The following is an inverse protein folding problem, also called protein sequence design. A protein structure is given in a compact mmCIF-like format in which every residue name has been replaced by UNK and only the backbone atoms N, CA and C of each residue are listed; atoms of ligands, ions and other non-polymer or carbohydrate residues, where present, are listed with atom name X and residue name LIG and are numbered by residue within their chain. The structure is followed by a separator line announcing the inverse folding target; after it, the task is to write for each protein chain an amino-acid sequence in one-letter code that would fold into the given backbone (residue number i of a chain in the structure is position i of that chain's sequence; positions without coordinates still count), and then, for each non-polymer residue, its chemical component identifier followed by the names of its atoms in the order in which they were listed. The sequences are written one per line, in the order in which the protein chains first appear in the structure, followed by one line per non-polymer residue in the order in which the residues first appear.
data_IF_529887122356
#
_entry.id   IF_529887122356
#
_cell.length_a   1.000
_cell.length_b   1.000
_cell.length_c   1.000
_cell.angle_alpha   90.00
_cell.angle_beta   90.00
_cell.angle_gamma   90.00
#
_symmetry.space_group_name_H-M   'P 1'
#
loop_
_entity.id
_entity.type
_entity.pdbx_description
1 polymer ?
#
# COMPACT_ATOMS: atom_id res chain seq x y z
N UNK A 1 -21.10 7.51 -7.89
CA UNK A 1 -20.73 7.61 -9.18
C UNK A 1 -21.26 7.86 -10.45
N UNK A 2 -23.16 8.58 -10.30
CA UNK A 2 -23.40 8.92 -11.45
C UNK A 2 -23.64 10.30 -11.74
N UNK A 3 -23.40 11.66 -10.59
CA UNK A 3 -23.50 12.89 -11.19
C UNK A 3 -22.27 13.15 -12.48
N UNK A 4 -21.86 12.44 -12.94
CA UNK A 4 -20.24 13.33 -13.92
C UNK A 4 -20.50 12.73 -15.12
N UNK A 5 -21.74 11.67 -15.49
CA UNK A 5 -21.60 11.08 -16.46
C UNK A 5 -22.15 11.88 -17.75
N UNK A 6 -23.47 12.44 -16.99
CA UNK A 6 -24.62 13.27 -17.48
C UNK A 6 -24.05 14.77 -17.96
N UNK A 7 -23.23 15.13 -18.44
CA UNK A 7 -22.51 15.98 -18.96
C UNK A 7 -22.09 16.43 -20.09
N UNK A 8 -21.88 14.88 -21.13
CA UNK A 8 -21.29 14.50 -22.04
C UNK A 8 -21.81 13.69 -23.49
N UNK A 9 -23.17 13.97 -23.34
CA UNK A 9 -23.91 13.35 -24.08
C UNK A 9 -25.21 14.46 -24.66
N UNK A 10 -24.37 15.13 -25.61
CA UNK A 10 -25.61 16.18 -26.50
C UNK A 10 -24.42 17.06 -27.34
N UNK A 11 -24.31 16.26 -28.80
CA UNK A 11 -23.16 16.84 -29.90
C UNK A 11 -24.24 17.39 -30.56
N UNK A 12 -23.97 19.20 -31.18
CA UNK A 12 -23.76 19.03 -32.35
C UNK A 12 -25.69 19.82 -32.95
N UNK A 13 -25.46 20.80 -32.25
CA UNK A 13 -26.66 22.30 -32.95
C UNK A 13 -25.21 23.59 -33.27
N UNK A 14 -24.72 23.27 -34.48
CA UNK A 14 -23.42 24.31 -34.71
C UNK A 14 -24.37 26.17 -34.85
N UNK A 15 -23.12 26.55 -34.24
CA UNK A 15 -22.59 28.01 -34.66
C UNK A 15 -22.18 28.29 -33.74
N UNK A 16 -21.13 29.10 -34.25
CA UNK A 16 -19.92 29.95 -34.05
C UNK A 16 -19.34 29.98 -32.41
N UNK A 17 -18.36 28.81 -31.66
CA UNK A 17 -17.83 28.59 -30.51
C UNK A 17 -16.68 29.23 -30.84
N UNK A 18 -15.93 30.55 -30.44
CA UNK A 18 -14.30 30.45 -29.77
C UNK A 18 -14.17 29.99 -29.08
N UNK A 19 -12.60 29.25 -28.73
CA UNK A 19 -11.73 28.75 -27.83
C UNK A 19 -13.19 28.48 -26.27
N UNK A 20 -13.59 27.31 -26.33
CA UNK A 20 -14.20 27.31 -24.80
C UNK A 20 -14.63 28.70 -23.82
N UNK A 21 -14.58 29.04 -23.25
CA UNK A 21 -14.58 30.08 -22.34
C UNK A 21 -13.96 29.34 -21.03
N UNK A 22 -12.52 29.23 -21.13
CA UNK A 22 -12.12 28.98 -19.26
C UNK A 22 -12.55 29.42 -18.38
N UNK A 23 -13.62 28.72 -17.90
CA UNK A 23 -14.36 28.90 -16.86
C UNK A 23 -13.21 29.22 -15.53
N UNK A 24 -12.43 30.71 -15.65
CA UNK A 24 -12.01 30.70 -14.33
C UNK A 24 -12.49 31.14 -13.06
N UNK A 25 -12.48 30.41 -12.47
CA UNK A 25 -13.14 29.53 -11.08
C UNK A 25 -13.21 31.09 -10.38
N UNK A 26 -13.42 31.92 -9.63
CA UNK A 26 -13.08 32.82 -8.61
C UNK A 26 -12.85 32.27 -7.91
N UNK A 27 -11.53 33.25 -7.04
CA UNK A 27 -10.65 32.83 -5.76
C UNK A 27 -11.35 32.18 -4.99
N UNK A 28 -12.46 32.05 -4.53
CA UNK A 28 -13.99 31.80 -3.50
C UNK A 28 -13.74 29.90 -3.85
N UNK A 29 -14.55 30.14 -5.15
CA UNK A 29 -14.67 28.96 -5.78
C UNK A 29 -13.38 28.07 -5.79
N UNK A 30 -11.83 28.66 -6.23
CA UNK A 30 -10.59 27.60 -6.10
C UNK A 30 -10.43 27.25 -4.90
N UNK A 31 -10.69 28.33 -3.84
CA UNK A 31 -10.26 27.64 -2.05
C UNK A 31 -11.09 26.52 -2.32
N UNK A 32 -12.15 26.04 -2.55
CA UNK A 32 -13.28 25.35 -2.16
C UNK A 32 -12.89 24.26 -2.89
N UNK A 33 -12.77 24.30 -3.92
CA UNK A 33 -12.02 23.04 -5.14
C UNK A 33 -10.75 22.24 -4.05
N UNK A 34 -10.03 23.58 -3.54
CA UNK A 34 -8.65 22.62 -3.19
C UNK A 34 -8.87 22.45 -1.95
N UNK A 35 -9.78 22.37 -1.19
CA UNK A 35 -10.22 21.82 0.22
C UNK A 35 -10.57 20.85 -0.27
N UNK A 36 -12.05 20.92 -0.86
CA UNK A 36 -12.29 19.50 -1.35
C UNK A 36 -11.62 18.18 -1.48
N UNK A 37 -10.64 18.85 -2.51
CA UNK A 37 -9.49 17.26 -3.21
C UNK A 37 -8.69 16.87 -1.54
N UNK A 38 -8.13 18.09 -1.73
CA UNK A 38 -7.39 17.49 0.30
C UNK A 38 -8.10 16.85 0.99
N UNK A 39 -9.51 16.85 1.27
CA UNK A 39 -10.60 16.28 2.24
C UNK A 39 -10.68 14.80 1.04
N UNK A 40 -10.58 14.78 0.24
CA UNK A 40 -11.32 13.45 -0.66
C UNK A 40 -9.19 12.68 -0.72
N UNK A 41 -8.76 13.02 -0.62
CA UNK A 41 -7.11 13.16 -1.10
C UNK A 41 -6.67 11.99 0.51
N UNK A 42 -7.47 12.97 1.58
CA UNK A 42 -6.82 12.12 3.14
C UNK A 42 -7.81 10.98 3.27
N UNK A 43 -9.37 11.46 3.23
CA UNK A 43 -9.93 10.19 3.09
C UNK A 43 -9.52 8.66 2.34
N UNK A 44 -9.26 9.35 1.01
CA UNK A 44 -8.85 7.83 0.00
C UNK A 44 -7.64 7.47 0.80
N UNK A 45 -6.60 7.90 1.51
CA UNK A 45 -5.35 7.33 1.93
C UNK A 45 -5.31 6.87 2.87
N UNK A 46 -6.00 7.11 3.87
CA UNK A 46 -6.60 6.46 5.16
C UNK A 46 -7.44 5.16 4.81
N UNK A 47 -8.24 5.69 3.78
CA UNK A 47 -9.00 4.08 3.32
C UNK A 47 -8.00 3.15 2.64
N UNK A 48 -7.08 3.40 2.02
CA UNK A 48 -5.79 2.55 0.99
C UNK A 48 -4.87 1.94 2.47
N UNK A 49 -4.54 3.07 3.09
CA UNK A 49 -3.47 2.45 4.36
C UNK A 49 -4.39 1.29 5.04
N UNK A 50 -5.17 1.63 5.46
CA UNK A 50 -6.46 0.50 6.42
C UNK A 50 -6.71 -0.27 5.64
N UNK A 51 -6.67 -0.75 4.34
CA UNK A 51 -7.01 -1.86 3.40
C UNK A 51 -5.65 -2.73 3.12
N UNK A 52 -4.42 -2.08 3.44
CA UNK A 52 -3.44 -2.65 3.12
C UNK A 52 -2.92 -3.34 4.71
N UNK A 53 -3.14 -2.59 5.54
CA UNK A 53 -2.75 -2.84 6.59
C UNK A 53 -3.39 -3.96 7.38
N UNK A 54 -4.91 -4.40 6.64
CA UNK A 54 -6.12 -5.41 7.04
C UNK A 54 -5.38 -6.62 6.12
N UNK A 55 -4.68 -6.57 5.05
CA UNK A 55 -3.84 -7.79 4.66
C UNK A 55 -3.04 -8.03 5.32
N UNK A 56 -2.22 -7.14 5.25
CA UNK A 56 -1.10 -7.89 6.09
C UNK A 56 -1.11 -8.77 7.84
N UNK A 57 -2.06 -8.18 8.32
CA UNK A 57 -3.19 -8.72 9.43
C UNK A 57 -3.50 -10.01 9.24
N UNK A 58 -3.87 -10.50 7.94
CA UNK A 58 -4.24 -11.37 7.83
C UNK A 58 -3.47 -12.65 7.46
N UNK A 59 -2.15 -12.15 6.70
CA UNK A 59 -0.94 -13.13 6.44
C UNK A 59 0.01 -12.93 7.86
N UNK A 60 -0.22 -11.92 8.93
CA UNK A 60 -0.05 -11.92 10.20
C UNK A 60 -0.73 -13.23 10.66
N UNK A 61 -1.82 -13.47 10.82
CA UNK A 61 -2.80 -14.45 11.51
C UNK A 61 -1.61 -15.86 10.57
N UNK A 62 -1.78 -16.26 9.42
CA UNK A 62 -0.89 -17.36 9.22
C UNK A 62 -0.20 -17.76 9.53
N UNK A 63 1.17 -16.72 9.78
CA UNK A 63 2.28 -16.77 10.27
C UNK A 63 2.22 -17.43 11.77
N UNK A 64 1.19 -16.81 12.70
CA UNK A 64 0.76 -17.07 13.77
C UNK A 64 0.61 -18.65 13.93
N UNK A 65 -0.54 -18.91 13.07
CA UNK A 65 -0.44 -20.36 12.72
C UNK A 65 0.23 -21.62 12.35
N UNK A 66 1.06 -20.78 11.76
CA UNK A 66 2.56 -22.03 11.37
C UNK A 66 3.41 -21.67 12.29
N UNK A 67 3.41 -20.17 13.35
CA UNK A 67 4.40 -21.07 14.66
C UNK A 67 3.87 -21.38 15.82
N UNK A 68 2.20 -21.55 15.64
CA UNK A 68 1.97 -22.49 16.45
C UNK A 68 2.27 -24.31 16.09
N UNK A 69 2.09 -24.50 15.10
CA UNK A 69 2.31 -25.86 14.37
C UNK A 69 3.73 -26.38 14.48
N UNK A 70 4.52 -24.97 14.18
CA UNK A 70 6.38 -25.49 14.58
C UNK A 70 6.16 -25.79 15.76
N UNK A 71 5.65 -25.24 17.22
CA UNK A 71 5.97 -25.32 18.75
C UNK A 71 5.03 -26.49 18.92
N UNK A 72 4.40 -27.53 18.30
CA UNK A 72 3.32 -28.24 18.49
C UNK A 72 3.75 -29.88 17.85
N UNK A 73 4.45 -29.55 16.92
CA UNK A 73 4.57 -30.78 15.83
C UNK A 73 5.98 -31.54 16.07
N UNK A 74 5.62 -32.50 16.58
CA UNK A 74 6.99 -33.18 16.58
C UNK A 74 7.81 -33.75 14.77
N UNK A 75 6.67 -33.26 13.94
CA UNK A 75 7.07 -33.48 12.20
C UNK A 75 7.23 -32.03 11.67
N UNK A 76 7.88 -32.47 10.42
CA UNK A 76 7.90 -30.74 9.46
C UNK A 76 6.43 -30.15 9.93
N UNK A 77 6.15 -28.56 9.78
CA UNK A 77 5.49 -27.93 9.71
C UNK A 77 4.38 -28.31 8.70
N UNK A 78 3.42 -27.82 8.12
CA UNK A 78 2.98 -27.64 7.05
C UNK A 78 2.57 -26.27 6.86
N UNK A 79 2.50 -25.53 5.57
CA UNK A 79 2.76 -24.33 5.21
C UNK A 79 0.98 -23.78 5.15
N UNK A 80 0.48 -23.04 5.52
CA UNK A 80 -0.64 -23.04 5.40
C UNK A 80 -0.84 -22.41 4.17
N UNK A 81 -1.06 -23.07 3.20
CA UNK A 81 -1.64 -22.65 2.26
C UNK A 81 -3.21 -22.95 1.62
N UNK A 82 -4.26 -22.47 1.54
CA UNK A 82 -5.51 -22.82 0.53
C UNK A 82 -5.14 -23.98 -0.66
N UNK A 83 -4.28 -24.70 -0.53
CA UNK A 83 -3.82 -25.45 -1.46
C UNK A 83 -4.45 -26.94 -1.04
N UNK A 84 -4.49 -27.56 -2.60
CA UNK A 84 -5.35 -29.22 -2.23
C UNK A 84 -4.06 -29.98 -1.66
N UNK A 85 -3.13 -29.77 -1.99
CA UNK A 85 -1.46 -30.53 -1.34
C UNK A 85 -0.79 -30.06 -0.24
N UNK A 86 -1.01 -30.78 0.85
CA UNK A 86 0.11 -30.49 1.96
C UNK A 86 1.50 -29.87 1.84
N UNK A 87 1.92 -28.94 1.75
CA UNK A 87 3.49 -28.36 1.54
C UNK A 87 3.89 -28.47 2.79
N UNK A 88 5.17 -29.22 2.97
CA UNK A 88 5.91 -29.34 4.34
C UNK A 88 6.95 -28.05 4.33
N UNK A 89 7.23 -28.05 5.43
CA UNK A 89 8.64 -26.25 4.96
C UNK A 89 9.67 -27.59 5.43
N UNK A 90 10.73 -27.43 4.72
CA UNK A 90 12.21 -28.06 4.50
C UNK A 90 13.29 -26.84 5.31
N UNK A 91 12.69 -25.93 5.58
CA UNK A 91 14.02 -24.76 6.18
C UNK A 91 14.77 -25.25 7.29
N UNK A 92 15.87 -24.76 7.38
CA UNK A 92 16.74 -25.64 8.37
C UNK A 92 16.39 -24.76 9.52
N UNK A 93 16.05 -23.18 9.55
CA UNK A 93 15.88 -22.16 10.54
C UNK A 93 14.58 -21.76 10.53
N UNK A 94 13.53 -22.90 10.80
CA UNK A 94 11.80 -22.26 10.53
C UNK A 94 11.55 -21.48 11.77
N UNK A 95 11.89 -21.45 13.09
CA UNK A 95 11.24 -20.46 14.10
C UNK A 95 12.38 -19.14 13.44
N UNK A 96 13.46 -19.22 13.32
CA UNK A 96 14.11 -17.56 13.26
C UNK A 96 13.21 -17.12 11.80
N UNK A 97 13.13 -17.61 10.90
CA UNK A 97 12.25 -17.09 9.50
C UNK A 97 11.10 -16.74 9.83
N UNK A 98 10.31 -17.47 10.64
CA UNK A 98 8.97 -17.28 11.19
C UNK A 98 9.16 -15.96 11.71
N UNK A 99 9.63 -15.71 13.18
CA UNK A 99 10.02 -14.44 13.92
C UNK A 99 10.29 -13.68 13.24
N UNK A 100 10.89 -13.73 11.88
CA UNK A 100 11.34 -12.60 11.22
C UNK A 100 10.47 -12.00 10.34
N UNK A 101 9.31 -13.26 10.35
CA UNK A 101 8.52 -12.41 9.21
C UNK A 101 7.37 -12.03 9.68
N UNK A 102 7.19 -12.77 10.83
CA UNK A 102 5.99 -11.95 11.97
C UNK A 102 6.33 -10.16 12.21
N UNK A 103 7.66 -10.23 12.63
CA UNK A 103 8.12 -8.99 13.04
C UNK A 103 8.29 -7.88 11.67
N UNK A 104 8.43 -8.58 10.38
CA UNK A 104 8.79 -7.53 9.15
C UNK A 104 6.87 -7.44 8.68
N UNK A 105 5.75 -8.10 8.92
CA UNK A 105 4.91 -7.66 9.07
C UNK A 105 3.84 -6.91 9.77
N UNK A 106 4.58 -6.90 10.95
CA UNK A 106 4.13 -5.78 12.22
C UNK A 106 4.52 -4.78 11.60
N UNK A 107 5.53 -4.59 11.50
CA UNK A 107 6.21 -3.28 10.94
C UNK A 107 5.52 -2.81 10.04
N UNK A 108 5.45 -3.29 9.02
CA UNK A 108 4.47 -3.12 7.73
C UNK A 108 3.37 -2.29 8.30
N UNK A 109 2.74 -3.16 9.35
CA UNK A 109 1.53 -2.41 9.17
C UNK A 109 1.59 -0.79 10.27
N UNK A 110 2.97 -0.92 10.80
CA UNK A 110 3.27 0.38 11.33
C UNK A 110 3.60 1.25 10.92
N UNK A 111 4.66 0.77 9.72
CA UNK A 111 4.94 1.66 8.10
C UNK A 111 3.73 2.54 7.88
N UNK A 112 2.62 1.61 7.37
CA UNK A 112 1.65 1.89 6.95
C UNK A 112 0.47 3.25 7.79
N UNK A 113 0.66 3.22 9.24
CA UNK A 113 0.28 4.03 10.40
C UNK A 113 1.20 5.16 10.67
N UNK A 114 2.31 4.97 10.73
CA UNK A 114 3.27 5.96 10.60
C UNK A 114 3.31 7.41 10.47
N UNK A 115 2.91 8.57 10.82
CA UNK A 115 2.50 9.78 10.55
C UNK A 115 4.05 10.31 9.62
N UNK A 116 5.40 9.71 9.84
CA UNK A 116 6.48 10.02 8.99
C UNK A 116 7.14 8.84 8.79
N UNK A 117 7.09 8.27 7.54
CA UNK A 117 8.12 7.19 7.21
C UNK A 117 9.46 7.99 6.45
N UNK A 118 10.52 7.61 7.17
CA UNK A 118 11.42 7.57 6.71
C UNK A 118 12.61 6.65 6.12
N UNK A 119 13.58 6.82 5.40
CA UNK A 119 14.20 5.43 4.75
C UNK A 119 14.58 4.65 5.77
N UNK A 120 15.21 4.97 6.81
CA UNK A 120 15.68 4.01 7.52
C UNK A 120 14.23 2.95 8.61
N UNK A 121 13.70 3.62 7.93
CA UNK A 121 12.05 2.91 8.43
C UNK A 121 12.20 1.61 7.48
N UNK A 122 12.32 1.79 6.02
CA UNK A 122 12.12 0.99 5.24
C UNK A 122 13.09 0.20 5.15
N UNK A 123 14.42 0.64 5.37
CA UNK A 123 15.53 -0.27 5.54
C UNK A 123 14.77 -1.47 6.73
N UNK A 124 14.75 -0.88 7.78
CA UNK A 124 14.47 -2.05 8.91
C UNK A 124 13.60 -3.06 8.18
N UNK A 125 12.51 -2.70 7.72
CA UNK A 125 11.16 -3.57 7.15
C UNK A 125 11.90 -3.92 6.39
N UNK A 126 12.95 -4.10 5.55
CA UNK A 126 14.03 -4.71 4.20
C UNK A 126 14.72 -5.60 5.30
N UNK A 127 15.17 -5.61 6.07
CA UNK A 127 16.18 -6.28 6.88
C UNK A 127 15.37 -7.53 7.33
N UNK A 128 14.11 -7.27 7.95
CA UNK A 128 13.77 -8.34 8.49
C UNK A 128 12.63 -9.09 7.46
N UNK A 129 12.47 -8.62 6.80
CA UNK A 129 11.54 -9.25 5.58
C UNK A 129 12.86 -10.34 4.48
N UNK A 130 14.42 -9.78 4.61
CA UNK A 130 14.98 -10.52 3.52
C UNK A 130 15.41 -11.97 4.62
N UNK A 131 15.77 -11.69 5.72
CA UNK A 131 15.92 -12.73 6.80
C UNK A 131 15.46 -13.65 6.22
N UNK A 132 14.23 -14.16 6.31
CA UNK A 132 13.35 -15.53 5.91
C UNK A 132 13.36 -15.90 4.21
N UNK A 133 13.66 -15.37 3.61
CA UNK A 133 14.19 -15.86 2.08
C UNK A 133 15.37 -16.33 2.30
N UNK A 134 16.53 -15.81 3.12
CA UNK A 134 18.08 -16.28 2.92
C UNK A 134 17.86 -17.50 3.69
N UNK A 135 17.15 -17.85 4.26
CA UNK A 135 16.83 -19.34 5.22
C UNK A 135 16.19 -19.90 4.26
N UNK A 136 15.77 -19.82 3.21
CA UNK A 136 14.62 -20.34 2.43
C UNK A 136 15.18 -20.56 1.11
N UNK A 137 16.89 -20.26 0.27
CA UNK A 137 17.17 -20.40 -0.26
C UNK A 137 17.45 -21.49 -1.43
N UNK A 138 17.17 -22.62 -0.50
CA UNK A 138 17.79 -23.64 -0.69
C UNK A 138 16.51 -24.74 -0.97
N UNK A 139 15.07 -24.06 -0.50
CA UNK A 139 13.96 -24.79 -0.61
C UNK A 139 12.86 -25.01 -1.77
N UNK A 140 11.99 -26.01 -1.66
CA UNK A 140 11.33 -26.05 -3.23
C UNK A 140 10.43 -24.54 -3.38
N UNK A 141 9.91 -24.35 -4.47
CA UNK A 141 9.74 -22.95 -5.50
C UNK A 141 8.10 -22.35 -4.07
N UNK A 142 7.48 -23.56 -4.39
CA UNK A 142 6.48 -23.03 -3.61
C UNK A 142 6.35 -22.62 -1.78
N UNK A 143 7.50 -23.20 -1.56
CA UNK A 143 8.10 -22.70 -0.07
C UNK A 143 8.68 -21.70 0.43
N UNK A 144 9.15 -21.24 -1.12
CA UNK A 144 9.84 -19.94 -1.19
C UNK A 144 9.26 -18.71 -1.79
N UNK A 145 7.93 -18.97 -2.30
CA UNK A 145 7.00 -18.28 -1.98
C UNK A 145 6.06 -17.28 -1.09
N UNK A 146 5.92 -18.63 -0.02
CA UNK A 146 5.48 -18.51 1.29
C UNK A 146 6.83 -17.31 2.01
N UNK A 147 7.72 -17.75 2.33
CA UNK A 147 9.03 -16.80 2.92
C UNK A 147 8.82 -15.67 2.22
N UNK A 148 8.29 -15.35 0.82
CA UNK A 148 8.81 -14.40 -0.13
C UNK A 148 7.30 -13.28 0.44
N UNK A 149 6.32 -13.77 0.57
CA UNK A 149 5.22 -12.83 0.93
C UNK A 149 5.33 -12.07 2.08
N UNK A 150 6.52 -11.70 3.77
CA UNK A 150 6.17 -10.73 3.73
C UNK A 150 6.90 -9.49 3.16
N UNK A 151 8.30 -9.96 2.59
CA UNK A 151 9.09 -9.14 1.90
C UNK A 151 8.15 -8.15 0.49
N UNK A 152 7.05 -9.28 0.02
CA UNK A 152 5.82 -8.79 -1.14
C UNK A 152 5.28 -7.61 -0.46
N UNK A 153 4.77 -7.90 0.38
CA UNK A 153 3.62 -6.90 1.10
C UNK A 153 4.43 -5.58 2.01
N UNK A 154 6.02 -5.75 1.86
CA UNK A 154 6.45 -4.57 2.29
C UNK A 154 6.57 -3.85 1.17
N UNK A 155 6.69 -3.94 -0.19
CA UNK A 155 7.47 -3.69 -1.68
C UNK A 155 6.07 -2.94 -1.85
N UNK A 156 4.46 -3.58 -1.56
CA UNK A 156 3.81 -3.11 -1.99
C UNK A 156 3.31 -1.67 -0.65
N UNK A 157 3.54 -2.24 0.24
CA UNK A 157 3.24 -0.88 1.22
C UNK A 157 4.10 0.13 1.04
N UNK A 158 5.44 -0.14 0.58
CA UNK A 158 6.33 1.00 0.42
C UNK A 158 5.51 1.72 -1.27
N UNK A 159 5.37 0.76 -2.41
CA UNK A 159 4.84 1.80 -3.02
C UNK A 159 3.66 2.34 -2.58
N UNK A 160 2.82 2.02 -2.15
CA UNK A 160 1.65 2.90 -1.56
C UNK A 160 2.18 4.09 -0.53
N UNK A 161 2.91 4.02 0.00
CA UNK A 161 3.52 5.16 0.51
C UNK A 161 4.10 6.23 -0.34
N UNK A 162 4.88 5.82 -1.30
CA UNK A 162 5.06 6.50 -2.31
C UNK A 162 4.35 7.40 -2.76
N UNK A 163 3.15 6.61 -3.25
CA UNK A 163 2.06 7.36 -4.25
C UNK A 163 1.13 8.19 -3.68
N UNK A 164 0.92 8.05 -1.87
CA UNK A 164 0.63 8.60 -1.09
C UNK A 164 1.09 10.28 -1.00
N UNK A 165 2.35 10.21 -0.72
CA UNK A 165 3.14 11.17 -1.19
C UNK A 165 3.29 12.01 -2.05
N UNK A 166 3.22 11.05 -3.22
CA UNK A 166 3.49 12.21 -4.68
C UNK A 166 1.84 12.66 -4.92
N UNK A 167 1.20 12.25 -4.16
CA UNK A 167 -0.20 13.00 -4.52
C UNK A 167 -0.91 13.91 -3.57
N UNK A 168 0.09 13.80 -2.47
CA UNK A 168 0.12 15.34 -1.05
C UNK A 168 1.09 16.29 -2.15
N UNK A 169 2.42 15.87 -2.69
CA UNK A 169 3.08 17.02 -3.53
C UNK A 169 2.74 17.65 -4.83
N UNK A 170 1.58 16.94 -5.54
CA UNK A 170 0.56 17.46 -6.26
C UNK A 170 -0.17 18.45 -6.17
N UNK A 171 -0.99 17.56 -5.00
CA UNK A 171 -2.03 19.09 -4.09
C UNK A 171 -1.64 20.49 -3.86
N UNK A 172 0.02 20.17 -3.09
CA UNK A 172 0.41 21.74 -2.65
C UNK A 172 1.10 22.52 -4.25
N UNK A 173 1.38 21.80 -4.74
CA UNK A 173 1.87 22.33 -6.20
C UNK A 173 0.58 23.20 -7.08
N UNK A 174 -0.81 22.68 -6.91
CA UNK A 174 -1.60 23.42 -6.93
C UNK A 174 -2.01 25.00 -6.22
N UNK A 175 -1.46 24.45 -5.02
CA UNK A 175 -1.84 25.84 -4.07
C UNK A 175 -0.56 26.52 -4.51
N UNK A 176 1.15 26.48 -4.65
CA UNK A 176 1.71 27.39 -5.13
C UNK A 176 1.50 28.12 -6.45
N UNK A 177 1.19 27.60 -7.15
CA UNK A 177 0.55 28.31 -9.00
C UNK A 177 -0.58 29.01 -8.37
N UNK A 178 -1.08 28.89 -7.00
CA UNK A 178 -2.39 29.86 -7.26
C UNK A 178 -1.33 31.19 -6.48
N UNK A 179 -0.99 31.18 -5.43
CA UNK A 179 0.11 31.80 -4.72
C UNK A 179 0.81 33.18 -5.77
N UNK A 180 1.45 32.42 -6.87
CA UNK A 180 1.93 32.84 -7.95
C UNK A 180 1.37 33.86 -8.59
N UNK A 181 -0.22 33.46 -8.77
CA UNK A 181 -0.56 34.16 -9.98
C UNK A 181 -1.50 35.39 -8.81
N UNK A 182 -1.81 35.71 -7.55
CA UNK A 182 -1.76 36.76 -6.38
C UNK A 182 -1.00 37.59 -6.74
N UNK A 183 0.40 37.08 -6.80
CA UNK A 183 1.41 38.58 -6.70
C UNK A 183 2.28 39.05 -7.84
N UNK A 184 1.86 38.58 -9.24
CA UNK A 184 1.77 39.18 -10.65
C UNK A 184 0.56 40.70 -11.06
#
# INVERSE_FOLDING_TARGET
MEGLKLRHSQPDQANGAGPDPVEILDEQGQEEVIEELRRQNDWANSIFKKALAFVSSLILILHLIFIYEIMSSASNPIIPFPIYEHIYSNASYKMIATLSSIGALVFSIFLLQAPNVTMIHIYAGAFLSIIPNLLAIHTERMEKLWWAIPLGLLILDTIALFLIKDSEQDIKSLEKLKYKYKGA
#
